data_IF_837823701297
#
_entry.id   IF_837823701297
#
_cell.length_a   1.000
_cell.length_b   1.000
_cell.length_c   1.000
_cell.angle_alpha   90.00
_cell.angle_beta   90.00
_cell.angle_gamma   90.00
#
_symmetry.space_group_name_H-M   'P 1'
#
loop_
_entity.id
_entity.type
_entity.pdbx_description
1 polymer ?
#
# COMPACT_ATOMS: atom_id res chain seq x y z
N UNK A 1 4.89 6.97 -47.38
CA UNK A 1 5.22 5.90 -47.87
C UNK A 1 4.17 5.12 -47.97
N UNK A 2 3.90 4.79 -49.67
CA UNK A 2 2.89 3.57 -50.08
C UNK A 2 3.56 2.18 -49.81
N UNK A 3 2.52 1.19 -50.11
CA UNK A 3 3.10 -0.39 -50.23
C UNK A 3 4.55 -0.20 -51.30
N UNK A 4 5.41 -1.07 -51.08
CA UNK A 4 6.70 -1.50 -52.27
C UNK A 4 5.65 -1.63 -53.60
N UNK A 5 6.71 -1.15 -54.88
CA UNK A 5 6.14 -1.34 -56.22
C UNK A 5 6.59 -2.88 -56.18
N UNK A 6 6.13 -3.36 -57.16
CA UNK A 6 6.76 -4.97 -57.66
C UNK A 6 8.34 -4.79 -57.73
N UNK A 7 8.84 -3.67 -59.07
CA UNK A 7 10.40 -3.24 -59.00
C UNK A 7 10.80 -3.30 -58.00
N UNK A 8 10.84 -3.17 -56.03
CA UNK A 8 11.14 -2.72 -54.95
C UNK A 8 11.16 -3.89 -53.79
N UNK A 9 10.02 -4.35 -54.01
CA UNK A 9 9.56 -5.70 -53.27
C UNK A 9 10.56 -6.69 -52.44
N UNK A 10 11.52 -6.73 -53.44
CA UNK A 10 13.22 -7.54 -52.81
C UNK A 10 14.07 -6.54 -52.79
N UNK A 11 14.18 -5.30 -52.59
CA UNK A 11 15.66 -4.48 -52.42
C UNK A 11 16.03 -4.66 -51.06
N UNK A 12 16.71 -4.86 -50.70
CA UNK A 12 18.06 -4.94 -49.70
C UNK A 12 18.85 -3.88 -49.65
N UNK A 13 19.08 -2.89 -48.16
CA UNK A 13 20.05 -1.71 -48.63
C UNK A 13 20.85 -2.08 -49.31
N UNK A 14 21.52 -2.93 -49.39
CA UNK A 14 22.75 -3.31 -50.38
C UNK A 14 22.16 -2.58 -51.94
N UNK A 15 20.91 -2.82 -52.33
CA UNK A 15 20.85 -2.14 -53.78
C UNK A 15 20.84 -0.84 -53.91
N UNK A 16 20.68 -0.27 -53.00
CA UNK A 16 20.64 1.60 -52.84
C UNK A 16 22.35 1.62 -52.53
N UNK A 17 23.13 0.85 -52.57
CA UNK A 17 24.65 1.53 -52.49
C UNK A 17 24.91 1.55 -54.09
N UNK A 18 26.38 1.98 -54.12
CA UNK A 18 27.34 1.70 -55.38
C UNK A 18 27.31 0.60 -55.81
N UNK A 19 27.69 0.18 -57.12
CA UNK A 19 27.95 -1.66 -57.07
C UNK A 19 29.48 -1.72 -57.01
N UNK A 20 30.14 -0.30 -56.93
CA UNK A 20 31.73 -0.65 -56.98
C UNK A 20 32.96 0.05 -55.90
N UNK A 21 31.75 1.39 -54.82
CA UNK A 21 31.79 1.95 -53.67
C UNK A 21 30.78 1.59 -52.50
N UNK A 22 30.95 1.40 -51.47
CA UNK A 22 30.39 1.15 -50.25
C UNK A 22 29.86 2.67 -49.70
N UNK A 23 29.22 3.40 -50.81
CA UNK A 23 28.69 4.97 -50.89
C UNK A 23 27.27 5.07 -51.13
N UNK A 24 26.55 5.61 -50.74
CA UNK A 24 24.81 5.65 -51.17
C UNK A 24 25.09 5.82 -52.44
N UNK A 25 23.93 5.55 -53.33
CA UNK A 25 23.85 5.63 -54.77
C UNK A 25 22.06 7.33 -54.54
N UNK A 26 22.93 7.94 -54.35
CA UNK A 26 21.83 9.45 -54.45
C UNK A 26 20.65 9.30 -55.22
N UNK A 27 21.08 9.39 -56.36
CA UNK A 27 19.51 8.96 -57.01
C UNK A 27 18.46 8.29 -57.11
N UNK A 28 19.11 6.71 -56.32
CA UNK A 28 17.87 6.23 -56.35
C UNK A 28 17.72 6.61 -54.99
N UNK A 29 18.10 6.77 -53.75
CA UNK A 29 17.43 7.20 -52.39
C UNK A 29 16.53 8.49 -53.11
N UNK A 30 17.00 9.64 -53.60
CA UNK A 30 16.08 10.41 -53.78
C UNK A 30 14.80 10.22 -54.36
N UNK A 31 14.61 9.51 -55.73
CA UNK A 31 13.74 8.57 -56.70
C UNK A 31 12.61 8.03 -55.48
N UNK A 32 13.60 6.92 -54.53
CA UNK A 32 12.35 5.97 -54.11
C UNK A 32 12.11 6.80 -52.36
N UNK A 33 12.62 7.04 -52.06
CA UNK A 33 13.00 7.48 -50.71
C UNK A 33 12.68 9.27 -50.04
N UNK A 34 11.87 10.44 -51.40
CA UNK A 34 12.27 11.43 -51.10
C UNK A 34 12.03 12.04 -49.85
N UNK A 35 11.37 11.28 -48.78
CA UNK A 35 10.57 11.50 -47.47
C UNK A 35 12.02 11.86 -46.80
N UNK A 36 12.63 10.82 -46.76
CA UNK A 36 13.79 10.55 -45.42
C UNK A 36 14.95 10.02 -46.27
N UNK A 37 15.03 10.61 -47.34
CA UNK A 37 16.68 11.19 -48.18
C UNK A 37 17.74 11.17 -46.79
N UNK A 38 17.42 12.66 -46.35
CA UNK A 38 18.37 13.24 -45.19
C UNK A 38 18.64 12.04 -44.23
N UNK A 39 17.77 11.53 -43.89
CA UNK A 39 18.03 10.33 -42.66
C UNK A 39 18.90 9.44 -43.15
N UNK A 40 18.55 8.54 -44.42
CA UNK A 40 19.08 7.79 -45.01
C UNK A 40 20.58 8.23 -45.37
N UNK A 41 21.09 9.41 -46.04
CA UNK A 41 22.47 9.84 -46.40
C UNK A 41 22.81 10.25 -45.14
N UNK A 42 22.50 10.68 -44.12
CA UNK A 42 23.36 10.55 -42.93
C UNK A 42 24.58 9.07 -42.57
N UNK A 43 23.17 8.07 -42.54
CA UNK A 43 24.25 6.91 -42.23
C UNK A 43 25.21 6.94 -43.40
N UNK A 44 26.30 6.65 -42.43
CA UNK A 44 27.86 6.48 -43.03
C UNK A 44 27.88 4.49 -43.14
N UNK A 45 27.91 4.01 -44.29
CA UNK A 45 28.26 2.66 -44.73
C UNK A 45 29.43 2.50 -44.40
N UNK A 46 29.93 1.02 -43.77
CA UNK A 46 31.21 0.76 -42.98
C UNK A 46 32.24 0.22 -44.15
N UNK A 47 33.35 1.47 -44.10
CA UNK A 47 34.47 1.71 -45.61
C UNK A 47 35.28 0.27 -44.94
N UNK A 48 35.19 -0.59 -44.12
CA UNK A 48 36.14 -1.59 -43.67
C UNK A 48 35.49 -3.43 -43.73
N UNK A 49 34.08 -3.12 -44.32
CA UNK A 49 33.52 -4.77 -44.37
C UNK A 49 33.36 -5.17 -43.52
N UNK A 50 33.20 -5.11 -42.20
CA UNK A 50 32.83 -5.63 -40.79
C UNK A 50 31.57 -5.88 -41.02
N UNK A 51 31.26 -7.36 -40.59
CA UNK A 51 30.08 -7.57 -40.40
C UNK A 51 29.00 -7.45 -39.53
N UNK A 52 27.66 -6.96 -39.63
CA UNK A 52 26.64 -6.26 -39.11
C UNK A 52 26.73 -6.78 -37.29
N UNK A 53 26.62 -5.99 -36.61
CA UNK A 53 26.07 -5.96 -35.30
C UNK A 53 24.98 -5.42 -34.79
N UNK A 54 23.71 -6.00 -34.09
CA UNK A 54 22.83 -5.31 -33.25
C UNK A 54 22.81 -4.41 -32.72
N UNK A 55 22.52 -2.92 -32.38
CA UNK A 55 22.91 -2.07 -31.76
C UNK A 55 21.79 -1.76 -31.22
N UNK A 56 21.92 -1.30 -29.89
CA UNK A 56 20.02 -0.95 -28.95
C UNK A 56 20.43 0.79 -29.08
N UNK A 57 19.48 0.81 -29.94
CA UNK A 57 19.05 2.54 -30.62
C UNK A 57 19.24 3.27 -29.19
N UNK A 58 18.45 2.64 -28.19
CA UNK A 58 18.13 3.75 -26.87
C UNK A 58 19.02 3.87 -25.98
N UNK A 59 20.42 3.99 -26.65
CA UNK A 59 21.81 3.65 -25.50
C UNK A 59 22.27 3.97 -26.48
N UNK A 60 23.79 5.32 -26.25
CA UNK A 60 25.11 5.62 -26.77
C UNK A 60 25.87 4.29 -26.99
N UNK A 61 26.20 3.41 -25.81
CA UNK A 61 26.96 2.56 -26.55
C UNK A 61 26.35 1.28 -27.17
N UNK A 62 24.88 1.40 -27.66
CA UNK A 62 24.71 0.15 -28.36
C UNK A 62 24.33 -0.80 -27.78
N UNK A 63 24.61 -1.18 -26.64
CA UNK A 63 24.65 -2.42 -25.81
C UNK A 63 22.89 -2.50 -25.05
N UNK A 64 22.22 -4.03 -25.76
CA UNK A 64 21.29 -4.15 -24.45
C UNK A 64 21.21 -4.41 -23.40
N UNK A 65 20.15 -4.30 -22.52
CA UNK A 65 20.44 -4.69 -20.99
C UNK A 65 18.47 -4.83 -21.13
N UNK A 66 18.84 -6.01 -20.01
CA UNK A 66 17.11 -6.06 -19.59
C UNK A 66 16.66 -4.52 -19.15
N UNK A 67 17.59 -3.99 -18.17
CA UNK A 67 16.98 -2.44 -17.84
C UNK A 67 16.82 -1.40 -18.67
N UNK A 68 17.80 -1.23 -19.16
CA UNK A 68 17.45 -0.52 -20.86
C UNK A 68 15.93 -0.59 -22.10
N UNK A 69 15.86 -2.07 -21.51
CA UNK A 69 14.54 -2.50 -22.61
C UNK A 69 13.07 -1.85 -21.58
N UNK A 70 13.34 -2.20 -20.32
CA UNK A 70 12.42 -2.51 -18.99
C UNK A 70 12.17 -0.77 -19.49
N UNK A 71 12.91 0.17 -19.26
CA UNK A 71 12.80 2.03 -19.22
C UNK A 71 12.18 2.35 -20.96
N UNK A 72 12.68 1.76 -21.79
CA UNK A 72 11.81 1.63 -23.42
C UNK A 72 10.40 1.59 -23.25
N UNK A 73 9.96 0.15 -22.33
CA UNK A 73 8.54 -0.25 -22.41
C UNK A 73 7.67 0.85 -21.49
N UNK A 74 8.27 1.43 -20.60
CA UNK A 74 7.57 2.21 -19.44
C UNK A 74 7.36 3.27 -20.30
N UNK A 75 8.44 3.58 -21.05
CA UNK A 75 8.68 5.32 -21.95
C UNK A 75 7.11 5.25 -22.56
N UNK A 76 7.22 3.69 -23.63
CA UNK A 76 6.43 4.02 -24.45
C UNK A 76 5.04 3.63 -24.11
N UNK A 77 5.00 3.17 -22.80
CA UNK A 77 3.86 2.60 -22.14
C UNK A 77 2.84 4.05 -21.80
N UNK A 78 3.94 4.88 -21.27
CA UNK A 78 3.55 5.69 -20.69
C UNK A 78 3.11 7.35 -22.20
N UNK A 79 3.83 7.33 -23.18
CA UNK A 79 3.83 7.71 -24.35
C UNK A 79 2.63 7.17 -25.05
N UNK A 80 2.13 6.04 -24.71
CA UNK A 80 0.44 5.46 -25.11
C UNK A 80 -0.18 6.42 -24.51
N UNK A 81 -0.05 5.71 -23.30
CA UNK A 81 -1.18 6.75 -22.11
C UNK A 81 -1.41 7.89 -22.46
N UNK A 82 -0.25 8.56 -22.89
CA UNK A 82 -0.25 10.51 -22.95
C UNK A 82 -1.31 10.69 -25.08
N UNK A 83 -1.16 9.65 -25.40
CA UNK A 83 -2.34 9.85 -26.66
C UNK A 83 -3.32 9.59 -26.78
N UNK A 84 -3.76 8.89 -25.79
CA UNK A 84 -5.14 8.34 -25.00
C UNK A 84 -5.35 9.10 -23.58
N UNK A 85 -5.84 10.94 -23.59
CA UNK A 85 -6.87 11.16 -22.77
C UNK A 85 -5.98 12.87 -22.07
N UNK A 86 -5.82 13.74 -22.88
CA UNK A 86 -5.90 15.16 -21.88
C UNK A 86 -7.37 15.30 -21.22
N UNK A 87 -7.38 14.23 -20.01
CA UNK A 87 -8.47 14.63 -19.21
C UNK A 87 -8.75 14.86 -18.14
N UNK A 88 -7.29 14.72 -17.30
CA UNK A 88 -7.03 15.00 -16.11
C UNK A 88 -6.61 16.14 -15.43
N UNK A 89 -6.76 16.73 -15.61
CA UNK A 89 -6.35 18.35 -14.61
C UNK A 89 -6.50 18.04 -13.24
N UNK A 90 -6.30 17.05 -13.08
CA UNK A 90 -6.17 16.24 -11.37
C UNK A 90 -4.66 16.25 -10.60
N UNK A 91 -4.19 17.11 -9.96
CA UNK A 91 -3.14 17.14 -9.07
C UNK A 91 -3.60 16.53 -8.19
N UNK A 92 -2.72 14.79 -8.36
CA UNK A 92 -3.40 13.86 -7.82
C UNK A 92 -2.16 13.75 -6.43
N UNK A 93 -1.35 15.22 -6.21
CA UNK A 93 -0.72 15.54 -4.80
C UNK A 93 -1.33 15.95 -4.06
N UNK A 94 -2.14 17.29 -4.49
CA UNK A 94 -3.19 17.73 -3.29
C UNK A 94 -4.93 16.68 -3.41
N UNK A 95 -4.66 15.75 -4.24
CA UNK A 95 -6.29 14.87 -4.48
C UNK A 95 -5.77 13.93 -3.56
N UNK A 96 -4.64 12.88 -3.21
CA UNK A 96 -4.36 11.81 -2.79
C UNK A 96 -3.28 11.88 -1.83
N UNK A 97 -2.08 12.46 -2.01
CA UNK A 97 -1.20 12.14 -1.00
C UNK A 97 -0.84 13.13 0.26
N UNK A 98 -1.18 14.65 0.06
CA UNK A 98 -1.85 15.58 0.61
C UNK A 98 -2.73 15.43 1.67
N UNK A 99 -3.33 14.61 1.89
CA UNK A 99 -4.83 14.15 2.27
C UNK A 99 -3.95 13.19 3.63
N UNK A 100 -5.04 13.64 4.68
CA UNK A 100 -4.40 13.23 6.37
C UNK A 100 -5.14 11.80 6.32
N UNK A 101 -4.79 10.95 5.84
CA UNK A 101 -5.27 9.80 5.73
C UNK A 101 -4.27 8.41 5.78
N UNK A 102 -4.45 7.28 6.04
CA UNK A 102 -3.57 5.82 6.26
C UNK A 102 -2.93 5.98 4.69
N UNK A 103 -1.69 5.43 4.13
CA UNK A 103 -1.26 5.36 3.32
C UNK A 103 -1.74 4.33 2.22
N UNK A 104 -2.28 3.30 3.19
CA UNK A 104 -2.84 1.83 2.90
C UNK A 104 -3.91 2.58 1.69
N UNK A 105 -4.61 3.54 2.42
CA UNK A 105 -5.95 4.10 1.60
C UNK A 105 -4.93 5.20 0.49
N UNK A 106 -4.11 6.09 0.69
CA UNK A 106 -4.00 6.70 -0.60
C UNK A 106 -3.54 5.99 -1.77
N UNK A 107 -2.79 4.74 -1.12
CA UNK A 107 -2.43 3.62 -2.41
C UNK A 107 -3.47 3.07 -3.33
N UNK A 108 -4.68 3.17 -2.55
CA UNK A 108 -5.77 2.56 -2.82
C UNK A 108 -6.57 2.89 -3.96
N UNK A 109 -7.18 4.61 -3.05
CA UNK A 109 -7.66 5.56 -3.72
C UNK A 109 -6.78 6.19 -5.63
N UNK A 110 -5.41 5.80 -5.46
CA UNK A 110 -4.88 5.98 -6.32
C UNK A 110 -4.98 4.59 -7.65
N UNK A 111 -4.87 3.56 -6.82
CA UNK A 111 -5.37 2.05 -8.12
C UNK A 111 -6.85 2.31 -8.48
N UNK A 112 -7.51 3.00 -7.07
CA UNK A 112 -9.10 3.36 -8.35
C UNK A 112 -9.02 4.06 -9.40
N UNK A 113 -8.30 5.33 -8.82
CA UNK A 113 -8.52 6.04 -9.75
C UNK A 113 -7.92 6.09 -11.58
N UNK A 114 -7.31 5.00 -11.36
CA UNK A 114 -6.32 5.05 -12.41
C UNK A 114 -6.81 3.30 -13.01
N UNK A 115 -8.25 3.09 -12.84
CA UNK A 115 -9.22 1.74 -13.04
C UNK A 115 -8.36 0.79 -12.89
N UNK A 116 -7.44 0.49 -11.64
CA UNK A 116 -6.96 -0.57 -12.01
C UNK A 116 -8.32 -1.83 -11.13
N UNK A 117 -9.00 -0.76 -10.08
CA UNK A 117 -9.82 -1.54 -9.28
C UNK A 117 -11.26 -0.91 -9.53
N UNK A 118 -12.13 -1.58 -10.24
CA UNK A 118 -13.57 -1.31 -10.83
C UNK A 118 -14.54 -1.01 -9.40
N UNK A 119 -14.90 -0.36 -9.58
CA UNK A 119 -15.39 0.58 -8.30
C UNK A 119 -16.95 0.70 -8.99
N UNK A 120 -17.10 0.90 -10.31
CA UNK A 120 -18.21 1.33 -10.83
C UNK A 120 -19.77 0.19 -10.39
N UNK A 121 -19.86 -0.61 -10.08
CA UNK A 121 -21.30 -1.47 -9.59
C UNK A 121 -21.74 -1.28 -8.26
N UNK A 122 -20.68 -0.50 -7.06
CA UNK A 122 -20.76 -0.46 -5.95
C UNK A 122 -22.02 0.79 -5.74
N UNK A 123 -22.06 2.01 -5.79
CA UNK A 123 -22.91 2.65 -6.06
C UNK A 123 -24.78 2.46 -5.63
N UNK A 124 -24.76 1.38 -6.92
CA UNK A 124 -26.21 1.09 -7.08
C UNK A 124 -26.54 0.41 -5.46
N UNK A 125 -25.60 -0.02 -4.75
CA UNK A 125 -26.00 -1.11 -3.47
C UNK A 125 -26.05 0.01 -2.35
N UNK A 126 -26.02 1.15 -1.97
CA UNK A 126 -25.44 2.11 -0.37
C UNK A 126 -27.13 2.33 -0.52
N UNK A 127 -27.69 1.73 0.60
CA UNK A 127 -29.22 2.19 0.97
C UNK A 127 -28.93 3.22 1.62
N UNK A 128 -28.91 4.53 1.29
CA UNK A 128 -29.34 5.93 1.41
C UNK A 128 -30.83 6.55 1.04
N UNK A 129 -31.74 6.92 1.79
CA UNK A 129 -32.86 7.54 2.00
C UNK A 129 -32.53 8.67 0.44
N UNK A 130 -31.52 9.53 0.22
CA UNK A 130 -31.39 9.90 -0.93
C UNK A 130 -30.11 8.93 -1.81
N UNK A 131 -30.16 8.44 -3.12
CA UNK A 131 -29.14 8.59 -3.70
C UNK A 131 -28.36 9.25 -3.72
N UNK A 132 -27.07 9.45 -3.52
CA UNK A 132 -25.87 9.84 -4.23
C UNK A 132 -25.79 9.32 -5.98
N UNK A 133 -26.70 10.39 -6.18
CA UNK A 133 -26.72 9.62 -8.01
C UNK A 133 -25.15 10.39 -8.34
N UNK A 134 -24.15 9.74 -8.39
CA UNK A 134 -23.16 10.15 -9.20
C UNK A 134 -23.97 10.08 -10.36
N UNK A 135 -24.18 11.19 -11.08
CA UNK A 135 -24.55 11.79 -12.76
C UNK A 135 -24.01 10.41 -13.50
N UNK A 136 -24.64 9.90 -14.48
CA UNK A 136 -23.74 8.60 -14.88
C UNK A 136 -22.38 9.32 -16.24
N UNK A 137 -22.27 10.90 -15.88
CA UNK A 137 -21.21 11.49 -16.61
C UNK A 137 -20.16 11.41 -15.77
N UNK A 138 -20.14 11.29 -14.15
CA UNK A 138 -19.07 11.40 -13.16
C UNK A 138 -17.93 10.29 -13.14
N UNK A 139 -16.60 10.79 -13.38
CA UNK A 139 -15.60 9.73 -12.60
C UNK A 139 -15.53 10.03 -11.63
N UNK A 140 -14.86 8.56 -11.14
CA UNK A 140 -14.22 8.69 -9.57
C UNK A 140 -13.34 9.65 -9.11
N UNK A 141 -12.27 10.18 -9.81
CA UNK A 141 -11.41 11.44 -9.59
C UNK A 141 -12.26 12.80 -8.95
N UNK A 142 -13.10 12.93 -9.54
CA UNK A 142 -14.49 13.85 -10.41
C UNK A 142 -15.14 13.69 -8.68
N UNK A 143 -15.32 12.73 -8.64
CA UNK A 143 -16.39 12.32 -6.71
C UNK A 143 -15.07 12.40 -5.55
N UNK A 144 -14.15 11.83 -6.11
CA UNK A 144 -12.66 12.00 -4.89
C UNK A 144 -12.40 13.66 -4.74
N UNK A 145 -12.88 14.14 -5.65
CA UNK A 145 -11.86 15.85 -5.80
C UNK A 145 -13.36 16.94 -5.55
N UNK A 146 -14.79 16.66 -5.68
CA UNK A 146 -16.02 16.98 -4.81
C UNK A 146 -16.42 16.60 -3.09
N UNK A 147 -15.49 15.26 -2.71
CA UNK A 147 -16.11 14.87 -1.69
C UNK A 147 -15.31 15.54 -0.58
N UNK A 148 -14.13 16.55 -1.07
CA UNK A 148 -13.62 17.23 0.02
C UNK A 148 -14.18 18.07 0.49
N UNK A 149 -15.46 18.95 0.39
CA UNK A 149 -16.20 19.78 0.85
C UNK A 149 -17.28 18.83 1.48
N UNK A 150 -17.40 17.56 1.46
CA UNK A 150 -18.73 16.77 2.41
C UNK A 150 -18.35 16.99 3.30
N UNK A 151 -19.46 17.69 4.39
CA UNK A 151 -19.56 17.56 5.80
C UNK A 151 -20.68 16.84 6.45
N UNK A 152 -19.63 15.57 7.15
CA UNK A 152 -20.65 14.93 7.69
C UNK A 152 -21.49 15.37 9.12
N UNK A 153 -22.60 14.83 8.78
CA UNK A 153 -23.77 15.31 9.71
C UNK A 153 -22.78 15.48 11.30
N UNK A 154 -23.24 16.21 11.72
CA UNK A 154 -23.08 16.66 13.36
C UNK A 154 -24.17 15.18 14.00
N UNK A 155 -23.89 14.76 14.79
CA UNK A 155 -22.68 14.81 16.05
C UNK A 155 -21.31 13.95 15.46
N UNK A 156 -21.12 13.59 14.59
CA UNK A 156 -19.94 12.68 13.91
C UNK A 156 -18.55 13.14 14.34
N UNK A 157 -18.16 14.09 14.56
CA UNK A 157 -16.58 14.72 15.10
C UNK A 157 -15.44 14.32 14.02
N UNK A 158 -15.82 14.00 12.93
CA UNK A 158 -15.38 14.00 11.71
C UNK A 158 -14.93 14.69 10.97
N UNK A 159 -13.63 15.34 10.50
CA UNK A 159 -13.25 16.67 9.60
C UNK A 159 -13.64 16.13 7.95
N UNK A 160 -14.65 17.53 7.60
CA UNK A 160 -14.74 17.18 6.42
C UNK A 160 -13.73 16.65 5.64
N UNK A 161 -14.67 16.36 4.21
CA UNK A 161 -13.43 15.67 3.21
C UNK A 161 -12.78 13.94 3.71
N UNK A 162 -12.36 13.96 4.87
CA UNK A 162 -12.21 12.99 5.22
C UNK A 162 -13.04 11.01 5.68
N UNK A 163 -14.18 11.68 5.21
CA UNK A 163 -14.65 10.29 5.33
C UNK A 163 -15.18 9.48 4.11
N UNK A 164 -15.01 9.89 2.36
CA UNK A 164 -15.27 9.12 1.76
C UNK A 164 -13.94 8.37 0.92
N UNK A 165 -13.02 8.61 1.61
CA UNK A 165 -12.10 7.85 1.55
C UNK A 165 -12.69 5.86 2.32
N UNK A 166 -12.57 6.21 3.66
CA UNK A 166 -13.15 5.17 3.88
C UNK A 166 -14.02 4.59 3.46
N UNK A 167 -15.14 5.18 3.48
CA UNK A 167 -16.31 4.77 2.66
C UNK A 167 -15.96 3.59 1.29
N UNK A 168 -15.25 4.24 0.65
CA UNK A 168 -14.66 3.86 -0.75
C UNK A 168 -13.70 2.35 0.08
N UNK A 169 -13.01 2.33 0.82
CA UNK A 169 -12.10 0.96 1.34
C UNK A 169 -13.12 -0.34 2.05
N UNK A 170 -13.92 0.70 2.85
CA UNK A 170 -14.82 -0.66 3.59
C UNK A 170 -15.81 -1.18 2.74
N UNK A 171 -16.26 -0.53 1.45
CA UNK A 171 -17.17 -1.04 0.29
C UNK A 171 -15.93 -1.68 -0.36
N UNK A 172 -15.45 -1.36 -0.68
CA UNK A 172 -13.90 -2.50 -1.27
C UNK A 172 -13.75 -4.01 -0.62
N UNK A 173 -13.56 -3.46 0.47
CA UNK A 173 -13.54 -4.67 1.35
C UNK A 173 -14.67 -5.71 1.54
N UNK A 174 -16.03 -5.25 1.88
CA UNK A 174 -17.23 -5.77 1.69
C UNK A 174 -17.37 -6.47 0.51
N UNK A 175 -17.20 -5.95 -0.79
CA UNK A 175 -17.41 -6.69 -1.64
C UNK A 175 -16.23 -7.87 -1.91
N UNK A 176 -15.18 -8.19 -1.75
CA UNK A 176 -13.89 -8.74 -1.40
C UNK A 176 -14.72 -10.00 -0.60
N UNK A 177 -15.27 -9.63 0.38
CA UNK A 177 -15.30 -10.56 1.48
C UNK A 177 -16.86 -11.27 0.67
N UNK A 178 -17.50 -10.36 0.12
CA UNK A 178 -18.59 -11.29 -0.90
C UNK A 178 -17.76 -12.13 -2.00
N UNK A 179 -16.90 -11.68 -2.95
CA UNK A 179 -16.35 -12.36 -3.72
C UNK A 179 -15.88 -13.68 -3.52
N UNK A 180 -15.01 -13.52 -2.31
CA UNK A 180 -14.19 -14.81 -2.01
C UNK A 180 -14.83 -15.72 -0.99
N UNK A 181 -15.75 -14.80 0.29
CA UNK A 181 -16.19 -15.59 1.22
C UNK A 181 -17.27 -15.63 1.48
N UNK A 182 -18.21 -15.59 0.44
CA UNK A 182 -19.58 -15.82 0.15
C UNK A 182 -20.12 -14.69 1.16
N UNK A 183 -19.46 -14.01 1.75
CA UNK A 183 -20.02 -13.11 2.93
C UNK A 183 -20.49 -11.86 2.73
N UNK A 184 -21.91 -11.25 3.04
CA UNK A 184 -22.45 -10.05 3.05
C UNK A 184 -22.49 -9.73 4.38
N UNK A 185 -22.32 -7.95 4.02
CA UNK A 185 -22.51 -7.12 5.43
C UNK A 185 -23.41 -6.36 4.78
N UNK A 186 -24.25 -5.36 5.80
CA UNK A 186 -25.20 -4.68 5.90
C UNK A 186 -24.73 -3.23 5.29
N UNK A 187 -25.33 -2.51 5.01
CA UNK A 187 -24.56 -1.29 4.54
C UNK A 187 -24.41 -0.26 5.62
N UNK A 188 -25.24 -0.50 6.47
CA UNK A 188 -25.12 0.27 8.19
C UNK A 188 -23.55 0.26 8.69
N UNK A 189 -23.69 -1.39 8.59
CA UNK A 189 -22.08 -2.04 9.41
C UNK A 189 -21.21 -1.39 8.31
N UNK A 190 -21.22 -1.45 7.19
CA UNK A 190 -20.19 -0.63 6.43
C UNK A 190 -19.75 0.90 6.77
N UNK A 191 -21.05 1.78 6.95
CA UNK A 191 -21.19 2.72 7.26
C UNK A 191 -20.26 3.28 8.60
N UNK A 192 -21.08 2.30 9.23
CA UNK A 192 -20.54 2.47 10.80
C UNK A 192 -18.94 2.07 11.27
N UNK A 193 -18.42 1.40 10.16
CA UNK A 193 -17.44 0.81 10.54
C UNK A 193 -16.03 1.94 9.81
N UNK A 194 -16.84 2.61 8.91
CA UNK A 194 -15.78 3.55 7.71
C UNK A 194 -16.06 4.64 8.92
N UNK A 195 -17.17 5.28 9.90
CA UNK A 195 -17.09 6.75 10.78
C UNK A 195 -16.42 5.96 11.62
N UNK A 196 -16.14 4.70 12.28
CA UNK A 196 -15.43 4.40 13.45
C UNK A 196 -13.99 4.29 12.95
N UNK A 197 -13.14 3.81 11.83
CA UNK A 197 -11.94 3.83 11.81
C UNK A 197 -11.73 5.42 11.22
N UNK A 198 -12.15 6.21 10.40
CA UNK A 198 -12.28 7.41 10.42
C UNK A 198 -11.88 8.43 11.82
N UNK A 199 -12.72 8.07 12.42
CA UNK A 199 -12.43 8.98 14.00
C UNK A 199 -11.57 8.22 14.81
N UNK A 200 -11.03 6.76 14.65
CA UNK A 200 -9.71 6.37 15.33
C UNK A 200 -8.49 7.06 14.56
N UNK A 201 -8.80 7.13 12.98
CA UNK A 201 -7.29 8.16 12.38
C UNK A 201 -7.18 9.28 13.09
N UNK A 202 -8.39 9.83 13.06
CA UNK A 202 -8.35 11.25 13.13
C UNK A 202 -7.98 11.49 14.86
N UNK A 203 -8.50 10.96 15.91
CA UNK A 203 -8.07 10.85 17.09
C UNK A 203 -6.19 10.49 17.45
N UNK A 204 -6.07 9.30 16.59
CA UNK A 204 -4.79 9.37 16.45
C UNK A 204 -3.78 10.15 16.02
N UNK A 205 -4.15 11.06 15.21
CA UNK A 205 -3.08 12.04 14.76
C UNK A 205 -3.00 13.17 15.43
N UNK A 206 -4.35 13.74 16.57
CA UNK A 206 -4.16 14.30 17.40
C UNK A 206 -3.87 14.31 18.83
N UNK A 207 -3.47 12.89 18.73
CA UNK A 207 -2.58 12.26 19.70
C UNK A 207 -1.02 12.16 19.55
N UNK A 208 -0.65 12.07 19.00
CA UNK A 208 0.82 12.37 17.93
C UNK A 208 1.32 14.09 18.48
N UNK A 209 0.86 14.67 18.46
CA UNK A 209 0.46 16.24 18.45
C UNK A 209 1.08 16.60 19.86
N UNK A 210 0.57 15.74 21.44
CA UNK A 210 0.71 15.62 22.20
C UNK A 210 2.06 14.63 22.79
N UNK A 211 2.50 13.57 21.81
CA UNK A 211 3.71 12.83 21.72
C UNK A 211 4.91 13.62 21.94
N UNK A 212 5.36 14.21 20.85
CA UNK A 212 6.47 15.17 20.91
C UNK A 212 6.98 15.98 21.98
N UNK A 213 6.59 15.81 23.51
CA UNK A 213 6.79 16.18 24.80
C UNK A 213 7.09 14.25 25.72
N UNK A 214 8.57 14.26 25.69
CA UNK A 214 9.18 13.17 25.99
C UNK A 214 8.79 11.74 25.76
N UNK A 215 9.82 10.84 24.85
CA UNK A 215 10.11 9.38 24.76
C UNK A 215 10.17 8.83 25.88
N UNK A 216 9.22 7.79 26.54
CA UNK A 216 9.69 7.24 27.64
C UNK A 216 11.21 6.62 27.33
N UNK A 217 11.48 6.94 29.05
CA UNK A 217 12.63 6.74 29.02
C UNK A 217 13.05 5.23 28.87
N UNK A 218 14.17 4.67 27.72
CA UNK A 218 14.27 3.09 27.67
C UNK A 218 15.55 3.04 28.55
N UNK A 219 15.05 2.50 29.47
CA UNK A 219 16.03 2.18 30.83
C UNK A 219 16.79 0.87 30.51
N UNK A 220 18.35 0.65 30.40
CA UNK A 220 19.29 -0.24 29.92
C UNK A 220 18.61 -1.41 30.62
N UNK A 221 18.72 -2.80 30.03
CA UNK A 221 18.48 -3.82 30.35
C UNK A 221 18.65 -4.31 32.23
N UNK A 222 19.82 -3.81 32.58
CA UNK A 222 20.35 -4.13 33.84
C UNK A 222 20.25 -2.68 34.57
N UNK A 223 19.13 -2.50 35.51
CA UNK A 223 18.58 -1.52 36.49
C UNK A 223 17.52 -1.97 37.10
N UNK A 224 17.16 -3.50 37.52
CA UNK A 224 16.42 -3.13 38.97
C UNK A 224 16.11 -4.78 39.11
N UNK A 225 16.89 -5.55 40.24
CA UNK A 225 17.08 -6.53 40.35
C UNK A 225 15.57 -7.13 41.14
N UNK A 226 14.46 -6.13 41.77
CA UNK A 226 13.57 -6.46 42.43
C UNK A 226 12.17 -6.19 41.09
N UNK A 227 12.68 -5.99 40.24
CA UNK A 227 11.72 -5.45 39.06
C UNK A 227 10.85 -7.22 38.90
N UNK A 228 9.22 -7.33 39.03
CA UNK A 228 8.76 -8.28 38.61
C UNK A 228 8.92 -8.78 36.66
N UNK A 229 9.23 -9.80 36.53
CA UNK A 229 8.98 -10.73 35.00
C UNK A 229 7.75 -10.80 35.09
N UNK A 230 7.45 -10.31 33.80
CA UNK A 230 6.09 -11.20 33.48
C UNK A 230 6.08 -11.47 31.63
N UNK A 231 5.78 -12.40 31.30
CA UNK A 231 5.68 -13.62 30.31
C UNK A 231 4.57 -13.27 29.20
N UNK A 232 4.21 -13.53 28.77
CA UNK A 232 2.81 -12.80 27.46
C UNK A 232 2.80 -13.82 26.16
N UNK A 233 1.85 -14.37 26.15
CA UNK A 233 1.60 -15.16 25.25
C UNK A 233 -0.05 -15.61 24.54
N UNK A 234 -0.66 -15.49 23.55
CA UNK A 234 -1.78 -15.49 22.62
C UNK A 234 -2.39 -16.93 22.43
N UNK A 235 -3.39 -17.82 23.05
CA UNK A 235 -3.18 -19.04 22.84
C UNK A 235 -4.19 -19.68 21.66
N UNK A 236 -5.01 -18.51 21.24
CA UNK A 236 -5.83 -18.42 19.84
C UNK A 236 -5.64 -18.15 18.65
N UNK A 237 -4.56 -17.48 18.25
CA UNK A 237 -4.19 -16.91 17.07
C UNK A 237 -3.16 -16.40 17.00
N UNK A 238 -1.63 -16.68 16.37
CA UNK A 238 -0.53 -15.80 16.23
C UNK A 238 -0.57 -14.58 15.47
N UNK A 239 -1.67 -13.75 16.00
CA UNK A 239 -1.81 -12.59 15.14
C UNK A 239 -1.65 -11.16 16.02
N UNK A 240 -0.77 -10.51 15.45
CA UNK A 240 0.50 -9.76 16.40
C UNK A 240 -0.85 -8.69 17.02
N UNK A 241 -2.41 -8.70 16.82
CA UNK A 241 -3.65 -8.33 17.90
C UNK A 241 -4.44 -9.41 18.83
N UNK A 242 -3.88 -10.12 19.01
CA UNK A 242 -4.44 -11.13 19.86
C UNK A 242 -3.19 -11.00 21.08
N UNK A 243 -1.59 -11.29 20.77
CA UNK A 243 -0.45 -10.52 21.38
C UNK A 243 -0.71 -9.35 22.09
N UNK A 244 -1.02 -8.55 20.94
CA UNK A 244 -1.28 -6.91 21.97
C UNK A 244 -2.43 -6.91 22.70
N UNK A 245 -3.13 -7.84 23.08
CA UNK A 245 -4.38 -7.74 23.75
C UNK A 245 -3.73 -8.48 25.28
N UNK A 246 -3.16 -9.64 25.21
CA UNK A 246 -2.88 -10.20 26.07
C UNK A 246 -1.95 -9.59 26.54
N UNK A 247 -0.83 -8.31 26.42
CA UNK A 247 0.34 -7.83 26.57
C UNK A 247 -1.17 -6.45 27.67
N UNK A 248 -1.78 -6.49 26.60
CA UNK A 248 -2.47 -4.94 27.72
C UNK A 248 -3.38 -5.62 28.90
N UNK A 249 -3.93 -7.04 28.57
CA UNK A 249 -4.65 -7.65 29.87
C UNK A 249 -3.45 -7.57 31.29
N UNK A 250 -1.94 -8.20 30.93
CA UNK A 250 -1.41 -8.52 31.59
C UNK A 250 -0.83 -6.97 32.63
N UNK A 251 -0.74 -6.12 31.52
CA UNK A 251 -0.39 -4.71 32.31
C UNK A 251 -1.57 -4.20 32.86
N UNK A 252 -2.47 -4.71 32.83
CA UNK A 252 -3.87 -3.72 33.05
C UNK A 252 -3.55 -4.78 34.93
N UNK A 253 -3.84 -5.67 35.00
CA UNK A 253 -3.30 -6.91 36.24
C UNK A 253 -2.28 -6.62 36.63
N UNK A 254 -1.27 -6.56 36.78
CA UNK A 254 0.01 -5.66 37.24
C UNK A 254 -0.42 -4.65 37.87
N UNK A 255 -0.69 -3.41 37.22
CA UNK A 255 -1.46 -2.39 37.69
C UNK A 255 -2.99 -2.74 39.20
N UNK A 256 -3.53 -3.62 38.62
CA UNK A 256 -4.12 -4.07 39.82
C UNK A 256 -3.93 -4.64 41.29
N UNK A 257 -2.63 -5.44 40.78
CA UNK A 257 -1.61 -5.74 41.65
C UNK A 257 -0.83 -4.91 42.37
N UNK A 258 -0.82 -3.65 42.03
CA UNK A 258 0.59 -2.71 42.63
C UNK A 258 1.52 -2.97 42.01
N UNK A 259 1.94 -3.52 41.28
CA UNK A 259 3.69 -3.63 40.47
C UNK A 259 3.85 -2.40 40.49
N UNK A 260 4.94 -1.98 40.54
CA UNK A 260 5.94 -0.57 40.33
C UNK A 260 6.64 -0.99 39.39
N UNK A 261 7.47 -1.70 39.02
CA UNK A 261 8.28 -2.32 38.29
C UNK A 261 8.26 -3.51 37.21
N UNK A 262 8.61 -3.35 35.96
CA UNK A 262 7.95 -4.50 35.24
C UNK A 262 8.78 -4.57 34.01
N UNK A 263 8.90 -6.00 34.03
CA UNK A 263 9.77 -6.86 33.00
C UNK A 263 8.87 -7.55 31.41
N UNK A 264 8.60 -6.93 30.92
CA UNK A 264 7.46 -7.80 30.28
C UNK A 264 8.29 -8.21 29.02
N UNK A 265 7.86 -9.40 28.41
CA UNK A 265 9.10 -10.71 27.56
C UNK A 265 7.31 -10.95 26.95
N UNK A 266 7.93 -11.02 25.48
CA UNK A 266 7.08 -11.70 24.40
C UNK A 266 8.29 -12.02 23.31
N UNK A 267 7.38 -13.18 22.54
CA UNK A 267 7.89 -13.91 21.85
C UNK A 267 7.87 -13.19 19.84
N UNK A 268 6.81 -11.63 20.58
CA UNK A 268 6.44 -11.00 19.07
C UNK A 268 7.73 -10.05 19.27
N UNK A 269 8.51 -10.25 18.09
CA UNK A 269 9.58 -9.18 17.43
C UNK A 269 8.45 -7.95 16.51
N UNK A 270 7.77 -8.11 16.14
CA UNK A 270 7.21 -7.11 15.33
C UNK A 270 6.39 -5.83 16.87
N UNK A 271 5.66 -6.41 17.44
CA UNK A 271 5.40 -5.79 18.58
C UNK A 271 6.44 -5.08 19.56
N UNK A 272 7.66 -6.00 19.91
CA UNK A 272 8.59 -5.23 20.97
C UNK A 272 9.41 -4.45 19.92
N UNK A 273 9.42 -4.34 18.21
CA UNK A 273 9.90 -3.52 18.06
C UNK A 273 8.44 -2.33 18.10
N UNK A 274 7.39 -2.42 17.72
CA UNK A 274 6.34 -1.56 17.85
C UNK A 274 6.48 -0.48 18.99
N UNK A 275 6.79 -1.13 20.38
CA UNK A 275 7.18 -0.55 21.66
C UNK A 275 8.29 -0.48 22.09
N UNK A 276 9.38 -0.38 21.09
CA UNK A 276 10.75 -0.19 21.60
C UNK A 276 10.91 1.42 20.71
N UNK A 277 10.49 1.59 19.71
CA UNK A 277 11.13 1.93 18.68
C UNK A 277 9.75 3.03 18.23
N UNK A 278 8.40 3.01 18.82
CA UNK A 278 7.39 3.82 17.89
C UNK A 278 6.72 3.25 16.89
N UNK A 279 7.17 2.54 16.11
CA UNK A 279 6.73 1.87 14.98
C UNK A 279 5.63 1.48 14.74
N UNK A 280 4.65 2.12 14.04
CA UNK A 280 2.93 1.84 13.91
C UNK A 280 2.75 1.22 13.16
N UNK A 281 1.98 0.17 13.81
CA UNK A 281 1.11 -1.00 13.25
C UNK A 281 -0.12 -1.27 12.56
N UNK A 282 -0.89 -0.12 11.64
CA UNK A 282 -1.77 0.08 11.41
C UNK A 282 -3.47 -0.25 12.32
N UNK A 283 -3.13 -1.46 12.52
CA UNK A 283 -4.23 -3.15 12.75
C UNK A 283 -4.50 -2.64 14.41
N UNK A 284 -3.42 -2.39 14.82
CA UNK A 284 -3.55 -2.83 16.44
C UNK A 284 -3.11 -1.46 17.27
N UNK A 285 -3.22 -0.44 16.51
CA UNK A 285 -2.91 1.00 16.73
C UNK A 285 -3.37 1.36 18.12
N UNK A 286 -4.48 1.16 18.24
CA UNK A 286 -5.47 1.64 19.58
C UNK A 286 -5.14 0.68 20.62
N UNK A 287 -4.65 -0.51 20.58
CA UNK A 287 -4.35 -1.32 21.61
C UNK A 287 -2.68 -0.66 21.96
N UNK A 288 -2.11 -0.15 21.07
CA UNK A 288 -0.95 -0.52 21.67
C UNK A 288 -0.63 1.13 22.50
N UNK A 289 -1.84 2.10 22.10
CA UNK A 289 -1.99 2.89 22.70
C UNK A 289 -2.27 3.22 23.66
N UNK A 290 -3.53 1.93 24.28
CA UNK A 290 -3.64 1.56 25.81
C UNK A 290 -2.48 0.93 26.67
N UNK A 291 -1.81 0.19 25.37
CA UNK A 291 -0.52 -0.22 26.47
C UNK A 291 0.43 0.50 26.73
N UNK A 292 0.51 1.79 26.08
CA UNK A 292 1.85 2.84 26.47
C UNK A 292 0.90 3.87 27.41
N UNK A 293 -0.56 3.96 27.18
CA UNK A 293 -1.17 4.49 28.58
C UNK A 293 -0.89 3.67 29.92
N UNK A 294 -0.87 2.84 29.88
CA UNK A 294 -0.84 1.31 31.07
C UNK A 294 0.42 1.56 31.16
N UNK A 295 1.46 1.78 30.34
CA UNK A 295 2.66 1.80 30.81
C UNK A 295 3.45 3.31 31.56
N UNK A 296 3.02 4.18 31.44
CA UNK A 296 3.12 5.17 31.70
C UNK A 296 2.78 5.53 33.55
N UNK A 297 1.89 4.00 34.07
CA UNK A 297 1.37 3.94 35.83
C UNK A 297 2.30 3.38 36.17
N UNK A 298 3.67 2.66 35.60
CA UNK A 298 4.82 2.56 36.17
C UNK A 298 5.65 3.04 36.22
N UNK A 299 6.76 2.76 37.05
CA UNK A 299 7.97 3.47 38.00
C UNK A 299 9.01 2.90 36.80
N UNK A 300 8.77 1.79 36.46
CA UNK A 300 10.20 1.26 35.60
C UNK A 300 9.51 0.61 34.99
N UNK A 301 9.12 0.05 33.29
CA UNK A 301 8.84 -0.58 32.72
C UNK A 301 9.82 -0.95 31.27
N UNK A 302 10.11 -2.32 30.65
CA UNK A 302 10.60 -2.43 29.76
C UNK A 302 10.49 -3.64 28.95
N UNK A 303 10.73 -3.41 27.29
CA UNK A 303 9.86 -4.86 26.75
C UNK A 303 11.03 -5.29 25.95
N UNK A 304 10.48 -6.60 26.08
CA UNK A 304 12.14 -6.95 25.56
C UNK A 304 12.06 -8.66 24.82
N UNK A 305 11.69 -8.65 23.69
CA UNK A 305 12.22 -10.00 23.09
C UNK A 305 12.69 -10.80 23.21
N UNK A 306 11.86 -12.21 23.49
CA UNK A 306 12.53 -13.58 23.95
C UNK A 306 12.10 -14.29 22.74
N UNK A 307 12.88 -15.74 22.10
CA UNK A 307 12.91 -16.81 21.11
C UNK A 307 11.57 -17.67 21.98
N UNK A 308 10.46 -18.38 20.99
CA UNK A 308 9.54 -19.39 21.61
C UNK A 308 10.25 -20.23 22.29
N UNK A 309 11.34 -21.10 21.80
CA UNK A 309 11.91 -21.54 23.04
C UNK A 309 12.19 -21.59 24.80
N UNK A 310 12.39 -20.02 25.01
CA UNK A 310 12.49 -19.40 26.29
C UNK A 310 11.11 -18.79 26.70
N UNK A 311 9.86 -18.92 25.97
CA UNK A 311 8.65 -18.29 26.54
C UNK A 311 7.66 -19.76 26.91
N UNK A 312 8.43 -21.25 26.65
CA UNK A 312 7.42 -22.00 26.61
C UNK A 312 6.31 -22.15 27.53
N UNK A 313 6.79 -21.71 28.74
CA UNK A 313 6.13 -21.96 29.90
C UNK A 313 4.33 -20.88 29.69
N UNK A 314 4.96 -19.80 29.05
CA UNK A 314 3.62 -19.10 28.55
C UNK A 314 2.63 -19.37 27.51
N UNK A 315 3.37 -20.25 26.55
CA UNK A 315 2.55 -20.84 25.84
C UNK A 315 1.86 -22.17 26.43
N UNK A 316 2.16 -22.84 27.11
CA UNK A 316 1.99 -24.16 27.77
C UNK A 316 0.67 -23.75 28.48
N UNK A 317 1.02 -22.39 29.37
CA UNK A 317 -0.45 -21.97 30.04
C UNK A 317 -1.84 -21.33 29.44
N UNK A 318 -0.91 -20.66 28.01
CA UNK A 318 -1.97 -20.07 26.95
C UNK A 318 -2.66 -21.14 26.45
N UNK A 319 -1.94 -22.33 25.86
CA UNK A 319 -2.85 -23.48 25.47
C UNK A 319 -3.43 -24.35 26.43
N UNK A 320 -3.50 -24.60 27.72
CA UNK A 320 -4.14 -25.14 28.91
C UNK A 320 -5.36 -24.57 29.17
N UNK A 321 -4.94 -22.87 28.91
CA UNK A 321 -6.42 -22.35 29.20
C UNK A 321 -7.45 -22.59 27.91
N UNK A 322 -7.07 -22.89 26.73
CA UNK A 322 -7.56 -22.50 25.37
C UNK A 322 -8.85 -24.34 26.07
N UNK A 323 -7.65 -24.99 26.07
CA UNK A 323 -8.01 -26.07 26.34
C UNK A 323 -9.14 -26.60 27.82
N UNK A 324 -9.26 -26.12 28.51
CA UNK A 324 -10.07 -25.95 29.55
C UNK A 324 -11.29 -25.48 29.47
N UNK A 325 -11.15 -24.21 28.47
CA UNK A 325 -11.99 -23.23 28.30
C UNK A 325 -13.22 -24.13 27.52
N UNK A 326 -12.43 -24.63 26.16
CA UNK A 326 -13.12 -25.49 25.29
C UNK A 326 -14.05 -26.83 26.00
N UNK A 327 -13.46 -27.39 26.98
CA UNK A 327 -13.89 -28.24 27.72
C UNK A 327 -15.09 -27.94 28.53
N UNK A 328 -15.06 -27.04 29.20
CA UNK A 328 -16.18 -25.98 29.99
C UNK A 328 -17.26 -25.85 29.19
N UNK A 329 -16.98 -25.69 27.88
CA UNK A 329 -18.62 -25.35 26.75
C UNK A 329 -18.48 -26.54 25.89
N UNK A 330 -18.08 -27.30 26.06
CA UNK A 330 -18.58 -28.41 25.34
C UNK A 330 -19.58 -29.24 26.48
N UNK A 331 -19.80 -29.15 27.74
CA UNK A 331 -20.21 -29.80 28.53
C UNK A 331 -21.59 -28.67 28.72
N UNK A 332 -21.58 -28.00 28.63
CA UNK A 332 -23.09 -27.11 28.80
C UNK A 332 -23.85 -26.68 27.53
N UNK A 333 -23.56 -27.86 26.40
CA UNK A 333 -24.06 -27.74 25.46
C UNK A 333 -24.85 -29.73 25.33
N UNK A 334 -25.08 -30.28 26.19
CA UNK A 334 -25.56 -31.46 26.72
C UNK A 334 -26.74 -31.05 27.39
#
# INVERSE_FOLDING_TARGET
MGPATRETVNWVVADLLQADTDKWNREKVESFFPEIKQQILCIKPSLTGVPDKQIWISTKSGIYTTKTGYHVAYENKAQAETQQGTIWNIDWNAEIWSRNIPPKIQMFLWRVAHGALEIGSIWDLTPTKNPIILSPTQTFPEVLKTSKLWLPLPPTGIEPGSLFPWISWCVWGARNHLLFENRSFKPTEIITKACADAREWQEAQKANTVMTTGKPRVVPPHTDPEATVLYTDAAWNQDNKSEALAIREALHQAKISGWNSIHLRSDSQPLIRAMQSGEQITEIFGILRDIFGLSKVFVAISFNFVPRSDNSIADALAKKFLQDFTSLYRDSWV
#
